data_IF_706746395565
#
_entry.id   IF_706746395565
#
_cell.length_a   1.000
_cell.length_b   1.000
_cell.length_c   1.000
_cell.angle_alpha   90.00
_cell.angle_beta   90.00
_cell.angle_gamma   90.00
#
_symmetry.space_group_name_H-M   'P 1'
#
loop_
_entity.id
_entity.type
_entity.pdbx_description
1 polymer ?
#
# COMPACT_ATOMS: atom_id res chain seq x y z
N UNK A 1 -65.06 6.58 3.40
CA UNK A 1 -64.26 6.55 2.11
C UNK A 1 -62.99 5.93 2.09
N UNK A 2 -62.74 4.64 1.86
CA UNK A 2 -62.55 3.76 0.54
C UNK A 2 -61.44 4.70 0.07
N UNK A 3 -60.02 4.74 -0.59
CA UNK A 3 -59.60 3.48 -1.09
C UNK A 3 -57.69 3.99 -0.86
N UNK A 4 -57.71 2.46 -0.91
CA UNK A 4 -56.08 1.93 -0.85
C UNK A 4 -55.29 3.01 -2.41
N UNK A 5 -53.86 3.27 -2.01
CA UNK A 5 -53.11 3.76 -2.86
C UNK A 5 -52.14 2.68 -3.60
N UNK A 6 -52.27 2.24 -4.43
CA UNK A 6 -50.95 1.24 -5.54
C UNK A 6 -49.40 2.02 -5.33
N UNK A 7 -48.73 1.72 -4.97
CA UNK A 7 -47.69 1.23 -5.42
C UNK A 7 -47.56 1.44 -6.74
N UNK A 8 -46.93 1.48 -7.56
CA UNK A 8 -46.24 1.55 -8.83
C UNK A 8 -44.69 1.72 -9.38
N UNK A 9 -44.42 0.97 -8.71
CA UNK A 9 -42.91 1.19 -9.67
C UNK A 9 -42.66 0.79 -11.01
N UNK A 10 -41.58 1.84 -11.84
CA UNK A 10 -41.55 1.34 -13.02
C UNK A 10 -40.07 0.50 -13.18
N UNK A 11 -40.16 -0.69 -13.72
CA UNK A 11 -38.99 -1.50 -14.05
C UNK A 11 -38.01 -0.54 -15.51
N UNK A 12 -36.50 -0.74 -14.86
CA UNK A 12 -35.39 -0.38 -15.49
C UNK A 12 -35.50 -1.12 -17.00
N UNK A 13 -36.15 -0.13 -18.22
CA UNK A 13 -35.35 -0.68 -19.35
C UNK A 13 -34.14 -0.68 -20.04
N UNK A 14 -33.46 -1.93 -19.94
CA UNK A 14 -32.31 -1.97 -20.47
C UNK A 14 -32.24 -1.21 -22.00
N UNK A 15 -31.25 -0.35 -22.40
CA UNK A 15 -31.40 -0.36 -23.58
C UNK A 15 -29.88 -0.52 -24.23
N UNK A 16 -29.98 -1.51 -24.86
CA UNK A 16 -28.89 -2.20 -25.79
C UNK A 16 -28.73 -1.37 -27.14
N UNK A 17 -27.88 -0.69 -27.09
CA UNK A 17 -27.49 0.19 -28.15
C UNK A 17 -26.44 -0.81 -28.55
N UNK A 18 -26.36 -1.07 -29.90
CA UNK A 18 -25.84 -1.78 -30.61
C UNK A 18 -25.71 -0.80 -31.91
N UNK A 19 -24.29 0.05 -32.06
CA UNK A 19 -24.22 0.61 -33.15
C UNK A 19 -22.78 -0.11 -33.64
N UNK A 20 -23.46 -0.48 -35.22
CA UNK A 20 -22.30 -0.97 -35.88
C UNK A 20 -21.23 -0.31 -36.59
N UNK A 21 -19.96 0.23 -36.28
CA UNK A 21 -18.91 0.66 -36.32
C UNK A 21 -18.65 0.03 -37.87
N UNK A 22 -18.46 0.67 -39.21
CA UNK A 22 -18.57 -0.21 -40.34
C UNK A 22 -16.98 -0.62 -40.21
N UNK A 23 -17.37 -1.65 -41.27
CA UNK A 23 -16.49 -2.61 -41.86
C UNK A 23 -15.75 -1.76 -42.50
N UNK A 24 -14.55 -1.44 -42.45
CA UNK A 24 -12.84 -1.65 -42.61
C UNK A 24 -12.17 -2.58 -42.99
N UNK A 25 -12.62 -3.23 -44.75
CA UNK A 25 -11.88 -3.83 -45.25
C UNK A 25 -10.44 -3.51 -45.33
N UNK A 26 -9.57 -4.33 -44.26
CA UNK A 26 -8.22 -4.30 -44.98
C UNK A 26 -8.30 -5.73 -45.13
N UNK A 27 -7.49 -5.89 -46.34
CA UNK A 27 -7.24 -7.27 -47.15
C UNK A 27 -5.90 -7.77 -47.28
N UNK A 28 -5.83 -8.57 -46.84
CA UNK A 28 -3.88 -9.70 -46.79
C UNK A 28 -3.37 -9.37 -46.09
N UNK A 29 -3.34 -10.21 -44.55
CA UNK A 29 -1.87 -10.97 -44.94
C UNK A 29 -2.11 -12.70 -44.39
N UNK A 30 -1.31 -13.90 -44.64
CA UNK A 30 -1.25 -14.59 -44.75
C UNK A 30 -1.37 -14.98 -43.26
N UNK A 31 -1.76 -16.30 -42.88
CA UNK A 31 -1.35 -17.35 -41.93
C UNK A 31 0.37 -17.16 -41.08
N UNK A 32 0.06 -17.14 -40.03
CA UNK A 32 0.95 -17.83 -38.63
C UNK A 32 -0.18 -17.94 -37.74
N UNK A 33 0.17 -19.74 -37.60
CA UNK A 33 -0.79 -20.28 -36.39
C UNK A 33 -1.33 -19.64 -35.24
N UNK A 34 -1.77 -20.18 -34.44
CA UNK A 34 -2.35 -19.83 -32.87
C UNK A 34 -0.98 -20.08 -31.95
N UNK A 35 -0.34 -19.87 -32.18
CA UNK A 35 0.83 -20.22 -31.35
C UNK A 35 0.80 -19.53 -29.66
N UNK A 36 0.36 -20.28 -28.93
CA UNK A 36 0.01 -20.07 -27.40
C UNK A 36 0.10 -18.78 -27.16
N UNK A 37 -0.65 -17.59 -26.74
CA UNK A 37 -0.26 -16.38 -26.52
C UNK A 37 0.30 -16.74 -24.44
N UNK A 38 1.58 -17.09 -24.23
CA UNK A 38 2.13 -17.47 -23.10
C UNK A 38 1.68 -16.52 -22.32
N UNK A 39 0.84 -16.20 -21.27
CA UNK A 39 0.61 -15.11 -20.40
C UNK A 39 2.01 -14.64 -19.24
N UNK A 40 2.62 -14.02 -19.35
CA UNK A 40 3.33 -13.73 -18.55
C UNK A 40 3.15 -13.57 -16.79
N UNK A 41 2.31 -14.59 -16.74
CA UNK A 41 2.17 -14.23 -15.29
C UNK A 41 3.14 -13.73 -14.21
N UNK A 42 3.35 -12.79 -13.98
CA UNK A 42 4.45 -11.89 -13.37
C UNK A 42 4.00 -12.36 -11.34
N UNK A 43 5.27 -13.80 -11.38
CA UNK A 43 5.07 -14.04 -10.12
C UNK A 43 5.31 -12.48 -9.30
N UNK A 44 4.94 -12.66 -8.43
CA UNK A 44 5.02 -11.25 -7.13
C UNK A 44 6.19 -12.29 -6.48
N UNK A 45 6.88 -11.72 -6.45
CA UNK A 45 8.25 -12.22 -5.24
C UNK A 45 7.93 -12.27 -4.13
N UNK A 46 8.13 -13.15 -3.39
CA UNK A 46 7.80 -13.18 -2.39
C UNK A 46 9.18 -12.02 -1.53
N UNK A 47 8.98 -11.33 -0.43
CA UNK A 47 9.12 -10.04 0.04
C UNK A 47 10.53 -10.84 0.92
N UNK A 48 11.45 -11.09 0.22
CA UNK A 48 12.57 -11.04 1.01
C UNK A 48 13.05 -10.62 2.97
N UNK A 49 12.57 -11.43 3.41
CA UNK A 49 12.84 -10.71 4.82
C UNK A 49 14.55 -10.55 4.88
N UNK A 50 14.83 -9.42 5.46
CA UNK A 50 16.08 -9.26 5.62
C UNK A 50 17.40 -10.44 6.13
N UNK A 51 18.15 -11.06 5.84
CA UNK A 51 18.74 -12.05 6.47
C UNK A 51 19.32 -11.28 8.09
N UNK A 52 17.68 -11.52 8.74
CA UNK A 52 18.28 -11.59 10.62
C UNK A 52 18.96 -12.41 11.00
N UNK A 53 19.18 -12.48 12.05
CA UNK A 53 19.72 -13.40 13.24
C UNK A 53 18.66 -14.24 13.44
N UNK A 54 19.01 -15.68 13.51
CA UNK A 54 18.20 -16.61 13.22
C UNK A 54 18.05 -16.90 14.85
N UNK A 55 16.38 -16.70 15.35
CA UNK A 55 16.45 -16.69 17.16
C UNK A 55 15.96 -17.93 17.69
N UNK A 56 16.34 -18.99 18.58
CA UNK A 56 16.28 -20.27 18.91
C UNK A 56 14.86 -20.43 19.74
N UNK A 57 14.60 -21.19 19.68
CA UNK A 57 12.84 -21.51 20.09
C UNK A 57 12.52 -22.24 21.71
N UNK A 58 13.83 -22.14 22.40
CA UNK A 58 14.21 -22.75 23.27
C UNK A 58 14.76 -21.64 24.08
N UNK A 59 15.18 -20.71 23.75
CA UNK A 59 15.32 -19.52 24.38
C UNK A 59 14.29 -18.23 24.64
N UNK A 60 13.13 -18.76 24.34
CA UNK A 60 11.78 -17.47 23.88
C UNK A 60 10.87 -18.21 24.97
N UNK A 61 10.31 -17.45 25.70
CA UNK A 61 9.12 -17.48 26.30
C UNK A 61 7.57 -17.49 25.30
N UNK A 62 6.90 -17.45 25.49
CA UNK A 62 5.16 -17.49 25.04
C UNK A 62 4.57 -17.59 26.11
N UNK A 63 3.71 -16.40 26.08
CA UNK A 63 2.21 -15.90 26.89
C UNK A 63 0.98 -15.93 26.33
N UNK A 64 -0.05 -16.21 26.43
CA UNK A 64 -1.28 -15.54 25.50
C UNK A 64 -1.80 -14.72 26.60
N UNK A 65 -2.11 -13.40 26.54
CA UNK A 65 -3.03 -12.61 27.05
C UNK A 65 -4.23 -12.28 26.86
N UNK A 66 -5.06 -11.41 27.17
CA UNK A 66 -6.37 -10.90 26.48
C UNK A 66 -5.99 -9.53 25.96
N UNK A 67 -6.70 -9.20 25.35
CA UNK A 67 -6.39 -8.15 24.57
C UNK A 67 -6.65 -6.86 25.33
N UNK A 68 -6.38 -5.47 25.27
CA UNK A 68 -6.51 -4.49 26.16
C UNK A 68 -7.11 -3.25 25.43
N UNK A 69 -8.13 -2.35 25.72
CA UNK A 69 -8.12 -1.40 25.02
C UNK A 69 -10.12 -0.84 24.82
N UNK A 70 -10.48 -0.13 24.17
CA UNK A 70 -11.59 0.27 23.51
C UNK A 70 -12.51 -0.87 22.88
N UNK A 71 -12.55 -1.99 22.85
CA UNK A 71 -12.56 -3.40 22.04
C UNK A 71 -13.99 -3.86 22.38
N UNK A 72 -14.87 -4.23 21.45
CA UNK A 72 -15.85 -5.08 21.72
C UNK A 72 -15.78 -6.86 22.49
N UNK A 73 -16.58 -6.96 22.79
CA UNK A 73 -16.96 -8.07 23.71
C UNK A 73 -15.65 -9.39 22.98
N UNK A 74 -15.27 -9.19 21.93
CA UNK A 74 -14.57 -10.18 21.28
C UNK A 74 -13.14 -10.16 21.44
N UNK A 75 -12.85 -8.98 21.88
CA UNK A 75 -11.50 -8.75 22.10
C UNK A 75 -11.30 -8.85 24.08
N UNK A 76 -12.23 -8.88 24.62
CA UNK A 76 -11.94 -8.69 26.24
C UNK A 76 -11.98 -10.38 26.49
N UNK A 77 -12.55 -11.03 25.88
CA UNK A 77 -12.81 -12.70 26.04
C UNK A 77 -12.02 -13.42 25.67
N UNK A 78 -11.40 -13.25 24.12
CA UNK A 78 -10.35 -13.94 23.21
C UNK A 78 -9.07 -13.54 24.20
N UNK A 79 -7.93 -14.40 24.43
CA UNK A 79 -7.05 -14.66 24.65
C UNK A 79 -6.12 -14.64 23.66
N UNK A 80 -5.99 -14.22 22.52
CA UNK A 80 -5.03 -14.02 21.45
C UNK A 80 -4.14 -13.29 20.97
N UNK A 81 -3.80 -12.18 22.29
CA UNK A 81 -2.67 -11.46 22.15
C UNK A 81 -1.25 -12.02 22.50
N UNK A 82 -0.08 -11.97 22.15
CA UNK A 82 1.01 -13.07 22.29
C UNK A 82 1.90 -11.82 23.10
N UNK A 83 2.49 -12.60 23.82
CA UNK A 83 3.72 -11.84 24.63
C UNK A 83 4.54 -13.10 24.50
N UNK A 84 5.94 -12.05 23.81
CA UNK A 84 7.13 -13.11 23.35
C UNK A 84 7.72 -12.51 23.96
N UNK A 85 9.00 -13.29 25.29
CA UNK A 85 10.08 -12.77 25.95
C UNK A 85 11.17 -13.42 25.39
N UNK A 86 12.11 -12.83 24.90
CA UNK A 86 13.81 -13.81 24.81
C UNK A 86 14.32 -13.26 25.97
N UNK A 87 14.60 -14.39 26.65
CA UNK A 87 15.27 -14.87 28.00
C UNK A 87 16.50 -14.29 28.46
N UNK A 88 17.69 -14.53 27.13
CA UNK A 88 18.84 -14.14 27.66
C UNK A 88 19.24 -11.94 26.73
N UNK A 89 18.19 -11.87 26.19
CA UNK A 89 18.19 -10.16 25.83
C UNK A 89 17.33 -9.60 26.75
N UNK A 90 16.51 -10.20 27.93
CA UNK A 90 15.17 -9.81 28.18
C UNK A 90 14.26 -9.02 27.62
N UNK A 91 14.34 -9.32 26.48
CA UNK A 91 13.25 -8.04 25.57
C UNK A 91 12.21 -8.86 25.40
N UNK A 92 10.87 -8.18 25.89
CA UNK A 92 9.51 -8.50 25.76
C UNK A 92 9.00 -7.37 24.81
N UNK A 93 7.96 -8.51 23.73
CA UNK A 93 7.55 -8.06 22.48
C UNK A 93 6.10 -8.44 22.68
N UNK A 94 4.89 -7.30 23.07
CA UNK A 94 3.69 -7.96 22.96
C UNK A 94 3.26 -7.33 21.48
N UNK A 95 2.37 -8.36 20.60
CA UNK A 95 1.73 -8.17 19.53
C UNK A 95 0.31 -8.47 19.63
N UNK A 96 -0.85 -7.65 19.23
CA UNK A 96 -1.98 -7.89 18.80
C UNK A 96 -2.30 -7.23 17.68
N UNK A 97 -2.53 -7.98 16.56
CA UNK A 97 -2.51 -7.15 15.04
C UNK A 97 -4.00 -7.35 14.54
N UNK A 98 -3.96 -8.96 14.51
CA UNK A 98 -5.25 -9.85 14.37
C UNK A 98 -5.75 -10.47 15.37
N UNK A 99 -7.32 -11.10 14.41
CA UNK A 99 -8.11 -12.24 15.39
C UNK A 99 -7.23 -13.27 15.60
N UNK A 100 -6.02 -13.80 15.19
CA UNK A 100 -5.91 -15.08 14.77
C UNK A 100 -4.39 -14.92 15.70
N UNK A 101 -4.41 -16.08 15.99
CA UNK A 101 -3.28 -16.48 17.31
C UNK A 101 -1.79 -16.98 16.52
N UNK A 102 -2.08 -17.59 15.77
CA UNK A 102 -0.89 -17.75 14.78
C UNK A 102 0.17 -17.09 13.58
N UNK A 103 -1.03 -15.95 13.49
CA UNK A 103 -0.70 -14.78 12.71
C UNK A 103 0.10 -13.90 13.89
N UNK A 104 -0.29 -13.28 14.80
CA UNK A 104 0.28 -12.85 15.82
C UNK A 104 1.48 -13.29 17.05
N UNK A 105 1.78 -15.08 16.60
CA UNK A 105 2.50 -15.43 16.52
C UNK A 105 3.95 -15.57 16.02
N UNK A 106 3.47 -15.37 14.03
CA UNK A 106 4.65 -15.07 13.29
C UNK A 106 4.87 -13.48 13.43
N UNK A 107 4.37 -12.83 13.74
CA UNK A 107 4.37 -11.15 13.96
C UNK A 107 5.34 -10.88 15.18
N UNK A 108 5.12 -11.37 15.93
CA UNK A 108 5.37 -11.40 17.61
C UNK A 108 7.18 -11.42 16.93
N UNK A 109 7.38 -12.43 16.43
CA UNK A 109 8.74 -13.45 16.06
C UNK A 109 9.57 -12.37 15.52
N UNK A 110 8.80 -11.69 14.53
CA UNK A 110 9.50 -10.86 13.31
C UNK A 110 9.96 -9.66 14.07
N UNK A 111 8.93 -9.23 15.24
CA UNK A 111 9.39 -8.08 15.91
C UNK A 111 10.12 -8.03 16.94
N UNK A 112 10.31 -9.47 17.22
CA UNK A 112 11.24 -9.64 18.52
C UNK A 112 12.61 -9.56 17.64
N UNK A 113 12.71 -10.47 16.55
CA UNK A 113 14.04 -10.49 15.74
C UNK A 113 14.76 -9.22 15.39
N UNK A 114 13.65 -8.06 15.12
CA UNK A 114 14.35 -6.85 14.00
C UNK A 114 14.81 -6.36 15.24
N UNK A 115 14.00 -6.51 16.77
CA UNK A 115 14.33 -5.63 18.15
C UNK A 115 16.01 -6.36 18.60
N UNK A 116 16.11 -7.85 18.61
CA UNK A 116 16.94 -8.45 19.29
C UNK A 116 18.47 -8.10 18.58
N UNK A 117 18.13 -7.65 16.76
CA UNK A 117 19.20 -7.02 16.17
C UNK A 117 19.70 -5.95 15.85
N UNK A 118 18.43 -4.72 16.51
CA UNK A 118 19.01 -3.71 16.96
C UNK A 118 19.52 -3.79 17.96
N UNK A 119 19.28 -4.28 19.33
CA UNK A 119 20.40 -4.35 20.28
C UNK A 119 21.69 -4.85 20.28
N UNK A 120 21.82 -6.34 19.46
CA UNK A 120 23.26 -6.86 19.10
C UNK A 120 24.11 -5.68 18.60
N UNK A 121 23.29 -5.32 17.40
CA UNK A 121 24.20 -4.61 16.13
C UNK A 121 24.11 -3.17 15.83
N UNK A 122 22.97 -2.81 16.43
CA UNK A 122 22.93 -1.37 16.97
C UNK A 122 22.80 -0.30 15.49
N UNK A 123 23.82 0.75 15.83
CA UNK A 123 23.54 1.57 14.34
C UNK A 123 23.99 0.47 13.36
N UNK A 124 24.89 -0.21 13.10
CA UNK A 124 24.70 -1.58 11.61
C UNK A 124 23.76 -2.51 11.48
N UNK A 125 23.11 -2.41 12.28
CA UNK A 125 21.86 -2.65 11.64
C UNK A 125 21.18 -2.90 10.21
N UNK A 126 21.03 -3.67 9.61
CA UNK A 126 19.95 -3.50 8.70
C UNK A 126 18.77 -3.08 8.85
N UNK A 127 18.80 -3.46 9.28
CA UNK A 127 17.13 -2.43 9.67
C UNK A 127 16.99 -0.57 9.82
N UNK A 128 18.27 -0.80 10.55
CA UNK A 128 18.72 0.99 10.94
C UNK A 128 19.08 1.30 9.62
N UNK A 129 19.79 1.02 8.35
CA UNK A 129 20.33 1.27 7.63
C UNK A 129 19.17 1.38 6.26
N UNK A 130 18.28 0.84 6.25
CA UNK A 130 16.90 0.68 5.11
C UNK A 130 15.87 1.54 5.41
N UNK A 131 16.13 1.43 6.54
CA UNK A 131 14.97 2.82 7.46
C UNK A 131 15.73 4.12 7.03
N UNK A 132 16.80 4.31 6.88
CA UNK A 132 17.62 5.62 6.90
C UNK A 132 17.64 5.75 5.19
N UNK A 133 17.75 4.76 4.43
CA UNK A 133 17.65 4.54 3.02
C UNK A 133 16.58 5.24 2.72
N UNK A 134 15.19 4.76 3.50
CA UNK A 134 14.03 4.98 3.10
C UNK A 134 13.41 6.25 3.39
N UNK A 135 14.04 7.02 4.28
CA UNK A 135 13.90 8.17 4.84
C UNK A 135 14.38 9.40 3.97
N UNK A 136 15.84 9.15 3.44
CA UNK A 136 16.36 9.79 2.78
C UNK A 136 15.34 10.24 1.52
N UNK A 137 14.86 8.85 0.76
CA UNK A 137 14.59 8.86 -0.70
C UNK A 137 12.93 9.11 -0.46
N UNK A 138 12.40 9.71 0.85
CA UNK A 138 11.29 10.32 1.16
C UNK A 138 11.22 11.85 1.33
N UNK A 139 12.96 12.14 1.63
CA UNK A 139 12.84 13.23 1.92
C UNK A 139 13.06 14.04 0.57
N UNK A 140 14.15 13.11 -0.69
CA UNK A 140 14.66 13.27 -1.70
C UNK A 140 12.71 13.75 -2.73
N UNK A 141 11.80 12.98 -2.44
CA UNK A 141 11.11 13.09 -3.37
C UNK A 141 9.85 14.22 -2.89
N UNK A 142 10.16 14.21 -1.47
CA UNK A 142 9.68 15.79 -1.31
C UNK A 142 10.38 17.29 -1.81
N UNK A 143 11.29 17.10 -1.61
CA UNK A 143 12.38 18.08 -1.90
C UNK A 143 12.18 18.56 -3.63
N UNK A 144 12.14 17.47 -4.37
CA UNK A 144 11.60 17.22 -5.78
C UNK A 144 10.13 18.12 -6.26
N UNK A 145 9.36 17.21 -5.03
CA UNK A 145 7.85 18.10 -5.43
C UNK A 145 7.62 19.94 -5.10
N UNK A 146 8.58 19.86 -3.98
CA UNK A 146 8.60 21.49 -3.74
C UNK A 146 9.31 22.36 -4.79
N UNK A 147 10.52 21.90 -5.52
CA UNK A 147 11.46 22.25 -6.56
C UNK A 147 9.99 22.69 -7.44
N UNK A 148 9.62 21.22 -7.87
CA UNK A 148 8.54 21.00 -9.26
C UNK A 148 7.53 22.50 -9.22
N UNK A 149 6.72 22.40 -7.87
CA UNK A 149 5.88 23.49 -7.41
C UNK A 149 6.42 25.04 -8.10
N UNK A 150 7.72 25.50 -6.69
CA UNK A 150 8.54 26.34 -7.29
C UNK A 150 8.50 26.97 -9.00
N UNK A 151 8.91 25.87 -10.00
CA UNK A 151 8.99 26.10 -11.00
C UNK A 151 8.16 26.39 -11.53
N UNK A 152 7.00 25.93 -11.65
CA UNK A 152 5.31 25.87 -11.90
C UNK A 152 4.90 27.48 -11.29
N UNK A 153 5.48 27.79 -10.89
CA UNK A 153 4.76 29.27 -10.20
C UNK A 153 5.54 30.47 -10.88
N UNK A 154 6.61 29.93 -11.20
CA UNK A 154 7.69 31.05 -12.01
C UNK A 154 7.08 30.85 -13.24
N UNK A 155 7.28 29.90 -14.08
CA UNK A 155 6.65 29.92 -15.35
C UNK A 155 5.19 30.38 -15.45
N UNK A 156 4.46 30.36 -14.64
CA UNK A 156 3.12 30.84 -14.57
C UNK A 156 3.03 32.47 -14.46
N UNK A 157 4.16 33.02 -13.48
CA UNK A 157 4.06 34.69 -13.35
C UNK A 157 4.86 34.96 -14.50
N UNK A 158 5.71 34.51 -15.36
CA UNK A 158 6.43 34.59 -16.45
C UNK A 158 5.44 34.56 -17.70
N UNK A 159 4.43 33.79 -17.79
CA UNK A 159 3.31 33.84 -18.91
C UNK A 159 2.36 35.31 -18.30
N UNK A 160 2.08 35.15 -17.29
CA UNK A 160 1.36 36.29 -16.62
C UNK A 160 1.43 37.86 -17.09
N UNK A 161 2.80 37.76 -16.73
CA UNK A 161 3.51 39.01 -17.33
C UNK A 161 3.94 39.30 -19.09
N UNK A 162 4.08 38.02 -19.24
CA UNK A 162 4.77 38.24 -20.81
C UNK A 162 2.92 38.94 -21.62
N UNK A 163 1.45 38.06 -20.83
CA UNK A 163 0.14 38.43 -21.44
C UNK A 163 -0.06 39.91 -21.32
N UNK A 164 0.74 40.61 -19.87
CA UNK A 164 0.34 41.89 -19.58
C UNK A 164 1.03 42.88 -20.84
N UNK A 165 1.77 42.89 -21.15
CA UNK A 165 2.59 43.61 -22.45
C UNK A 165 1.47 44.28 -23.31
N UNK A 166 0.89 45.31 -23.10
CA UNK A 166 0.20 45.92 -23.63
C UNK A 166 0.67 46.24 -25.51
N UNK A 167 0.27 45.67 -26.54
CA UNK A 167 0.67 46.04 -27.53
C UNK A 167 0.99 47.03 -27.92
N UNK A 168 2.19 47.67 -28.06
CA UNK A 168 2.43 49.03 -28.58
C UNK A 168 1.05 49.58 -29.67
N UNK A 169 0.54 50.41 -29.86
CA UNK A 169 -0.50 50.71 -30.49
C UNK A 169 0.14 51.55 -32.10
N UNK A 170 0.57 50.31 -32.73
CA UNK A 170 1.52 51.08 -34.26
C UNK A 170 0.43 51.66 -34.62
N UNK A 171 0.59 53.17 -34.37
CA UNK A 171 0.16 54.59 -34.84
C UNK A 171 0.92 54.80 -36.39
N UNK A 172 0.32 54.48 -37.26
CA UNK A 172 0.96 54.76 -38.47
C UNK A 172 -0.28 56.18 -38.98
#
# INVERSE_FOLDING_TARGET
MRTSGLFRFPVPLTRVCLVPWGLWLCEKLPLLSPGTMATLVQAAGKKDHPMLLSLDEHELEEQFVKGHGPGGQATNKTSNCVVLRHVPSGIVVKCHQTRSVDQNRKLARRILQEKVDIFYNGKNSLICREKREAEKRKQERKKRAKETLEKKKLLKEQWESNKNVPGEDCRF
#
